data_IF_583088432906
#
_entry.id   IF_583088432906
#
_cell.length_a   1.000
_cell.length_b   1.000
_cell.length_c   1.000
_cell.angle_alpha   90.00
_cell.angle_beta   90.00
_cell.angle_gamma   90.00
#
_symmetry.space_group_name_H-M   'P 1'
#
loop_
_entity.id
_entity.type
_entity.pdbx_description
1 polymer ?
#
# COMPACT_ATOMS: atom_id res chain seq x y z
N UNK A 1 -5.57 35.90 13.94
CA UNK A 1 -4.78 34.84 14.21
C UNK A 1 -5.50 33.73 13.56
N UNK A 2 -5.07 33.41 12.24
CA UNK A 2 -5.58 32.34 12.02
C UNK A 2 -4.62 30.97 12.44
N UNK A 3 -5.48 29.85 13.27
CA UNK A 3 -4.85 28.57 13.75
C UNK A 3 -4.61 27.84 12.29
N UNK A 4 -3.01 27.50 12.01
CA UNK A 4 -2.77 26.79 11.07
C UNK A 4 -3.57 25.61 11.42
N UNK A 5 -4.56 25.33 10.69
CA UNK A 5 -4.65 23.52 10.97
C UNK A 5 -3.77 23.31 10.61
N UNK A 6 -3.10 22.37 11.15
CA UNK A 6 -2.34 21.57 10.22
C UNK A 6 -3.00 20.25 10.88
N UNK A 7 -3.23 19.78 9.33
CA UNK A 7 -4.07 18.27 9.08
C UNK A 7 -2.75 17.03 9.85
N UNK A 8 -3.04 16.90 10.83
CA UNK A 8 -2.32 15.71 11.16
C UNK A 8 -2.69 14.34 10.00
N UNK A 9 -1.86 14.49 8.80
CA UNK A 9 -1.63 13.40 8.20
C UNK A 9 -1.25 12.11 9.01
N UNK A 10 -1.93 11.58 9.92
CA UNK A 10 -1.75 10.41 10.26
C UNK A 10 -1.78 9.27 9.30
N UNK A 11 -0.51 8.72 8.69
CA UNK A 11 -0.66 7.54 7.68
C UNK A 11 -1.45 6.86 7.80
N UNK A 12 -2.28 6.78 6.97
CA UNK A 12 -3.42 5.20 6.95
C UNK A 12 -2.33 4.11 7.67
N UNK A 13 -3.37 3.06 8.21
CA UNK A 13 -2.46 2.21 8.82
C UNK A 13 -1.86 0.94 7.51
N UNK A 14 -2.45 1.17 6.80
CA UNK A 14 -2.03 0.62 5.44
C UNK A 14 -0.31 0.95 4.80
N UNK A 15 -0.31 2.60 4.92
CA UNK A 15 0.83 3.41 4.88
C UNK A 15 2.24 3.04 6.31
N UNK A 16 1.84 3.08 7.37
CA UNK A 16 2.57 2.62 8.39
C UNK A 16 3.44 1.19 8.09
N UNK A 17 2.38 0.04 7.85
CA UNK A 17 2.58 -1.17 7.89
C UNK A 17 3.74 -1.38 6.49
N UNK A 18 3.31 -0.64 5.43
CA UNK A 18 4.23 -0.61 4.17
C UNK A 18 5.51 -0.41 4.55
N UNK A 19 5.62 1.59 5.12
CA UNK A 19 7.14 1.66 5.77
C UNK A 19 7.95 0.59 6.74
N UNK A 20 7.38 -0.10 7.05
CA UNK A 20 7.74 -1.24 8.58
C UNK A 20 8.29 -2.23 7.35
N UNK A 21 7.29 -2.47 6.13
CA UNK A 21 8.08 -3.44 5.29
C UNK A 21 9.47 -3.40 4.08
N UNK A 22 9.43 -1.83 4.08
CA UNK A 22 10.23 -1.15 3.58
C UNK A 22 11.94 -1.53 4.30
N UNK A 23 12.03 -0.88 5.67
CA UNK A 23 12.69 -0.80 6.72
C UNK A 23 12.90 -1.99 6.58
N UNK A 24 12.36 -3.30 7.43
CA UNK A 24 12.87 -4.30 7.76
C UNK A 24 13.39 -4.82 6.12
N UNK A 25 12.73 -4.63 4.66
CA UNK A 25 13.55 -5.02 3.28
C UNK A 25 14.99 -4.54 3.32
N UNK A 26 15.48 -3.34 4.00
CA UNK A 26 16.41 -2.09 3.89
C UNK A 26 17.71 -2.90 4.76
N UNK A 27 16.86 -3.61 5.69
CA UNK A 27 17.77 -4.06 7.12
C UNK A 27 18.06 -5.56 6.89
N UNK A 28 17.58 -6.06 5.69
CA UNK A 28 17.75 -7.52 5.39
C UNK A 28 17.22 -8.51 6.15
N UNK A 29 15.90 -8.09 7.40
CA UNK A 29 15.54 -8.90 7.93
C UNK A 29 14.28 -9.29 7.32
N UNK A 30 14.26 -10.21 6.51
CA UNK A 30 13.55 -11.05 5.72
C UNK A 30 12.52 -11.39 6.81
N UNK A 31 12.52 -12.00 7.62
CA UNK A 31 11.32 -12.37 8.91
C UNK A 31 10.44 -10.94 9.46
N UNK A 32 10.76 -10.44 9.63
CA UNK A 32 10.19 -9.22 10.26
C UNK A 32 9.71 -8.34 8.59
N UNK A 33 10.16 -8.33 7.72
CA UNK A 33 9.84 -7.71 6.47
C UNK A 33 8.36 -8.81 6.13
N UNK A 34 8.63 -9.77 6.24
CA UNK A 34 7.15 -11.28 5.78
C UNK A 34 5.82 -10.74 7.15
N UNK A 35 6.67 -10.44 8.23
CA UNK A 35 5.77 -10.14 9.26
C UNK A 35 4.65 -8.82 8.78
N UNK A 36 5.62 -7.76 8.08
CA UNK A 36 4.85 -6.39 7.89
C UNK A 36 3.97 -6.58 6.88
N UNK A 37 4.98 -7.48 5.99
CA UNK A 37 3.56 -7.74 4.71
C UNK A 37 2.35 -8.21 5.09
N UNK A 38 2.38 -9.23 5.50
CA UNK A 38 0.99 -9.96 6.21
C UNK A 38 0.34 -9.13 6.99
N UNK A 39 1.13 -8.06 7.61
CA UNK A 39 -0.12 -7.12 8.53
C UNK A 39 -0.55 -6.32 7.27
N UNK A 40 0.21 -5.98 6.80
CA UNK A 40 -0.30 -5.25 5.20
C UNK A 40 -1.34 -5.30 5.03
N UNK A 41 -1.36 -6.91 4.73
CA UNK A 41 -2.45 -7.61 3.91
C UNK A 41 -4.11 -7.77 4.43
N UNK A 42 -3.44 -7.88 5.95
CA UNK A 42 -4.60 -7.72 7.11
C UNK A 42 -5.46 -6.72 6.97
N UNK A 43 -4.63 -5.47 6.98
CA UNK A 43 -5.36 -4.11 7.34
C UNK A 43 -6.13 -4.05 6.21
N UNK A 44 -5.90 -4.65 4.52
CA UNK A 44 -6.27 -4.12 3.26
C UNK A 44 -7.21 -4.94 3.24
N UNK A 45 -7.34 -6.68 4.02
CA UNK A 45 -8.51 -7.36 3.99
C UNK A 45 -9.90 -6.98 5.03
N UNK A 46 -9.21 -6.44 5.88
CA UNK A 46 -10.47 -5.80 7.16
C UNK A 46 -11.32 -5.27 6.24
N UNK A 47 -11.01 -4.48 5.29
CA UNK A 47 -12.41 -3.50 4.58
C UNK A 47 -12.74 -2.37 5.94
N UNK A 48 -13.02 -2.78 7.07
CA UNK A 48 -13.70 -1.64 7.51
C UNK A 48 -13.12 -0.27 8.24
N UNK A 49 -11.68 -0.22 7.47
CA UNK A 49 -10.84 1.01 8.48
C UNK A 49 -10.53 1.80 7.22
N UNK A 50 -10.72 1.41 5.46
CA UNK A 50 -10.68 2.26 5.00
C UNK A 50 -11.81 3.55 4.50
N UNK A 51 -11.68 4.66 5.16
CA UNK A 51 -12.56 5.68 5.69
C UNK A 51 -13.39 6.24 3.97
N UNK A 52 -12.57 5.63 2.89
CA UNK A 52 -12.86 6.23 1.41
C UNK A 52 -12.24 5.15 0.74
N UNK A 53 -12.84 5.38 -0.83
CA UNK A 53 -11.93 4.19 -1.82
C UNK A 53 -11.20 4.50 -2.31
N UNK A 54 -11.03 6.24 -2.25
CA UNK A 54 -9.27 6.48 -2.76
C UNK A 54 -8.06 5.74 -1.92
N UNK A 55 -8.80 5.92 -0.50
CA UNK A 55 -8.12 5.04 0.10
C UNK A 55 -8.09 3.36 0.47
N UNK A 56 -8.65 2.95 -0.18
CA UNK A 56 -8.86 1.41 -0.23
C UNK A 56 -7.89 1.21 -1.49
N UNK A 57 -7.66 1.69 -2.76
CA UNK A 57 -6.91 1.92 -3.91
C UNK A 57 -5.55 2.23 -3.67
N UNK A 58 -5.25 3.32 -3.13
CA UNK A 58 -4.05 3.73 -2.59
C UNK A 58 -3.36 2.69 -1.70
N UNK A 59 -4.12 1.46 -0.86
CA UNK A 59 -3.77 0.61 0.21
C UNK A 59 -2.97 -0.91 -1.35
N UNK A 60 -3.76 -0.97 -1.98
CA UNK A 60 -3.56 -1.99 -2.93
C UNK A 60 -2.53 -1.84 -3.65
N UNK A 61 -2.16 -0.26 -3.98
CA UNK A 61 -0.84 0.11 -4.81
C UNK A 61 0.55 -0.05 -3.69
N UNK A 62 0.15 0.12 -2.31
CA UNK A 62 1.04 -0.43 -1.45
C UNK A 62 1.59 -1.48 -1.72
N UNK A 63 0.40 -2.42 -1.56
CA UNK A 63 0.81 -3.41 -1.67
C UNK A 63 1.48 -4.45 -2.62
N UNK A 64 0.87 -3.90 -3.62
CA UNK A 64 1.42 -4.41 -5.24
C UNK A 64 3.29 -4.33 -4.88
N UNK A 65 3.48 -2.83 -4.46
CA UNK A 65 4.86 -2.20 -4.41
C UNK A 65 5.34 -3.40 -3.29
N UNK A 66 4.87 -3.09 -2.53
CA UNK A 66 5.36 -4.28 -1.61
C UNK A 66 5.74 -5.93 -1.74
N UNK A 67 4.68 -6.20 -2.38
CA UNK A 67 5.01 -7.91 -3.38
C UNK A 67 6.24 -8.05 -4.23
N UNK A 68 6.29 -6.65 -4.69
CA UNK A 68 7.06 -6.56 -6.25
C UNK A 68 8.91 -6.39 -5.58
N UNK A 69 9.22 -5.93 -4.41
CA UNK A 69 10.18 -5.45 -3.61
C UNK A 69 10.86 -7.02 -3.19
N UNK A 70 9.73 -8.02 -2.50
CA UNK A 70 9.73 -9.54 -2.19
C UNK A 70 10.00 -10.12 -3.19
N UNK A 71 9.91 -10.12 -4.82
CA UNK A 71 9.92 -10.75 -6.47
C UNK A 71 8.35 -11.37 -6.16
N UNK A 72 7.40 -11.58 -5.40
CA UNK A 72 6.13 -11.97 -6.19
C UNK A 72 5.57 -11.06 -7.15
N UNK A 73 6.09 -11.04 -8.50
CA UNK A 73 5.75 -10.42 -9.57
C UNK A 73 3.75 -10.44 -10.23
N UNK A 74 3.26 -11.59 -9.64
CA UNK A 74 2.28 -11.73 -10.07
C UNK A 74 1.27 -11.58 -9.04
N UNK A 75 1.58 -12.00 -7.94
CA UNK A 75 0.57 -11.04 -6.77
C UNK A 75 0.55 -9.56 -6.59
N UNK A 76 2.12 -9.05 -7.07
CA UNK A 76 2.13 -7.30 -7.54
C UNK A 76 1.15 -6.84 -8.29
N UNK A 77 1.26 -7.72 -9.54
CA UNK A 77 0.30 -7.69 -10.11
C UNK A 77 -1.18 -7.43 -10.09
N UNK A 78 -1.41 -8.31 -9.65
CA UNK A 78 -3.04 -8.69 -9.11
C UNK A 78 -3.59 -7.81 -8.12
N UNK A 79 -2.40 -6.99 -7.24
CA UNK A 79 -2.59 -5.97 -6.48
C UNK A 79 -2.83 -4.61 -7.18
N UNK A 80 -2.18 -4.28 -8.02
CA UNK A 80 -2.17 -3.12 -8.63
C UNK A 80 -3.54 -3.26 -9.44
N UNK A 81 -3.94 -4.39 -10.18
CA UNK A 81 -5.09 -4.31 -11.21
C UNK A 81 -6.54 -4.21 -10.06
N UNK A 82 -6.16 -4.65 -8.81
CA UNK A 82 -7.49 -4.60 -7.67
C UNK A 82 -7.68 -2.81 -7.38
N UNK A 83 -6.53 -2.18 -7.31
CA UNK A 83 -5.90 -0.93 -7.08
C UNK A 83 -6.61 -0.10 -8.13
N UNK A 84 -6.81 -0.86 -9.52
CA UNK A 84 -7.88 0.29 -10.90
C UNK A 84 -8.99 -0.11 -10.40
N UNK A 85 -9.40 -1.19 -10.27
CA UNK A 85 -10.75 -1.48 -10.20
C UNK A 85 -12.12 -0.70 -9.37
N UNK A 86 -10.94 -0.66 -8.22
CA UNK A 86 -11.65 0.05 -7.25
C UNK A 86 -11.46 1.73 -7.21
N UNK A 87 -10.37 2.22 -8.05
CA UNK A 87 -10.37 3.97 -8.33
C UNK A 87 -9.31 4.09 -9.40
N UNK A 88 -10.19 3.55 -10.64
CA UNK A 88 -9.86 4.07 -11.71
C UNK A 88 -8.97 5.70 -12.03
N UNK A 89 -7.96 6.05 -11.66
CA UNK A 89 -7.79 7.52 -11.58
C UNK A 89 -6.65 7.23 -12.51
N UNK A 90 -5.94 8.15 -13.76
CA UNK A 90 -5.07 7.95 -14.56
C UNK A 90 -3.62 8.19 -14.01
N UNK A 91 -3.13 9.08 -12.99
CA UNK A 91 -1.90 8.77 -11.93
C UNK A 91 -1.38 7.44 -11.48
N UNK A 92 -2.47 6.71 -11.40
CA UNK A 92 -2.29 4.83 -11.03
C UNK A 92 -1.91 4.23 -12.36
N UNK A 93 -2.63 4.66 -13.11
CA UNK A 93 -2.26 3.52 -14.11
C UNK A 93 -0.83 4.07 -15.07
N UNK A 94 -0.09 4.84 -14.98
CA UNK A 94 1.17 5.10 -14.83
C UNK A 94 1.98 4.07 -14.55
N UNK A 95 2.17 3.66 -13.21
CA UNK A 95 2.72 2.93 -12.35
C UNK A 95 2.46 1.40 -12.42
N UNK A 96 1.32 1.07 -12.83
CA UNK A 96 0.74 -0.20 -13.19
C UNK A 96 0.71 -0.64 -14.72
N UNK A 97 0.55 0.29 -15.83
CA UNK A 97 1.28 -0.05 -17.32
C UNK A 97 2.23 -0.46 -17.61
N UNK A 98 3.55 0.42 -16.28
CA UNK A 98 5.06 0.51 -16.46
C UNK A 98 5.42 -1.18 -16.64
N UNK A 99 4.30 -2.22 -15.47
CA UNK A 99 5.01 -3.25 -14.81
C UNK A 99 3.65 -4.31 -15.45
N UNK A 100 3.13 -4.51 -16.65
CA UNK A 100 2.59 -5.30 -17.85
C UNK A 100 3.53 -5.33 -19.25
#
# INVERSE_FOLDING_TARGET
>A
MEGRNITHFFPSAAYAHFLSVLCHYHLNNVRQCQVSLQDLKLVIGERYLMADVRSTAEAYTLLGIALQLFGDKESARQAFLKSLEIYPDESNNSAAMRLL
#
